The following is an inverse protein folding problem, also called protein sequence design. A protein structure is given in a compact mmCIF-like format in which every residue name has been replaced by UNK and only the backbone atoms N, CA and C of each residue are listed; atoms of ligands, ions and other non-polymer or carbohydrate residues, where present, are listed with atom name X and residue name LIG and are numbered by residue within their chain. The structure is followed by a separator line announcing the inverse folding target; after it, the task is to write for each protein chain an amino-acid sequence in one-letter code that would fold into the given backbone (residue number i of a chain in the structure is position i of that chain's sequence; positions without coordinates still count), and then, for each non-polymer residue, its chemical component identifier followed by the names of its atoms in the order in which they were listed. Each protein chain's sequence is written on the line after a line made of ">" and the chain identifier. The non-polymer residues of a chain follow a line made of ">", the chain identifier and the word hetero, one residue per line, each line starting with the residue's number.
data_IF_643822963495
#
_entry.id   IF_643822963495
#
_cell.length_a   1.000
_cell.length_b   1.000
_cell.length_c   1.000
_cell.angle_alpha   90.00
_cell.angle_beta   90.00
_cell.angle_gamma   90.00
#
_symmetry.space_group_name_H-M   'P 1'
#
loop_
_entity.id
_entity.type
_entity.pdbx_description
1 polymer ?
#
# COMPACT_ATOMS: atom_id res chain seq x y z
N UNK A 1 -44.81 86.59 -4.15
CA UNK A 1 -44.37 86.67 -4.75
C UNK A 1 -42.64 86.35 -3.89
N UNK A 2 -42.06 86.04 -3.96
CA UNK A 2 -40.56 85.49 -3.68
C UNK A 2 -39.97 84.99 -2.63
N UNK A 3 -39.04 84.03 -1.94
CA UNK A 3 -38.04 83.44 -3.07
C UNK A 3 -36.95 83.13 -1.82
N UNK A 4 -36.79 81.60 -2.08
CA UNK A 4 -35.36 80.88 -1.17
C UNK A 4 -36.31 80.36 -0.36
N UNK A 5 -35.70 78.41 -0.81
CA UNK A 5 -34.77 77.54 -0.73
C UNK A 5 -33.64 77.70 0.26
N UNK A 6 -33.68 76.69 0.81
CA UNK A 6 -32.17 76.34 1.56
C UNK A 6 -32.28 74.55 1.40
N UNK A 7 -32.22 73.75 0.38
CA UNK A 7 -31.88 72.59 0.85
C UNK A 7 -30.31 71.65 0.90
N UNK A 8 -30.44 71.83 1.93
CA UNK A 8 -29.00 70.85 2.55
C UNK A 8 -28.68 69.98 2.24
N UNK A 9 -27.98 69.26 1.15
CA UNK A 9 -28.08 67.89 0.26
C UNK A 9 -26.52 67.63 1.04
N UNK A 10 -26.81 66.87 1.60
CA UNK A 10 -25.58 66.03 2.00
C UNK A 10 -24.90 65.07 2.01
N UNK A 11 -23.75 65.08 0.53
CA UNK A 11 -23.53 64.77 -0.28
C UNK A 11 -21.94 63.78 0.44
N UNK A 12 -22.51 62.41 0.44
CA UNK A 12 -21.95 61.43 1.15
C UNK A 12 -20.67 61.15 -0.03
N UNK A 13 -19.63 61.10 -0.33
CA UNK A 13 -18.89 61.00 -1.05
C UNK A 13 -18.15 59.87 -0.72
N UNK A 14 -18.78 58.29 -1.37
CA UNK A 14 -17.99 57.25 -0.38
C UNK A 14 -16.93 57.04 -1.62
N UNK A 15 -15.59 56.96 -1.24
CA UNK A 15 -14.72 57.03 -1.77
C UNK A 15 -14.73 55.40 -1.66
N UNK A 16 -14.82 54.67 -3.28
CA UNK A 16 -14.77 53.34 -3.58
C UNK A 16 -13.46 52.67 -3.61
N UNK A 17 -12.32 52.54 -2.52
CA UNK A 17 -11.30 51.71 -2.95
C UNK A 17 -11.63 50.82 -3.13
N UNK A 18 -11.33 50.65 -4.72
CA UNK A 18 -11.47 49.91 -6.07
C UNK A 18 -10.03 48.79 -5.17
N UNK A 19 -9.97 47.49 -4.34
CA UNK A 19 -9.24 46.74 -4.53
C UNK A 19 -8.94 46.16 -5.34
N UNK A 20 -7.91 46.20 -6.21
CA UNK A 20 -7.42 45.33 -7.25
C UNK A 20 -6.75 44.00 -6.52
N UNK A 21 -7.44 43.26 -6.82
CA UNK A 21 -7.43 41.83 -6.41
C UNK A 21 -5.48 41.61 -7.43
N UNK A 22 -4.86 41.26 -6.91
CA UNK A 22 -3.65 41.20 -7.15
C UNK A 22 -4.09 39.89 -7.84
N UNK A 23 -2.81 39.37 -9.14
CA UNK A 23 -3.16 37.97 -9.77
C UNK A 23 -2.47 37.15 -8.59
N UNK A 24 -3.56 36.42 -8.80
CA UNK A 24 -2.77 35.23 -7.81
C UNK A 24 -1.77 34.12 -8.95
N UNK A 25 -0.36 34.40 -8.63
CA UNK A 25 0.02 33.25 -9.74
C UNK A 25 0.00 32.16 -9.80
N UNK A 26 -0.09 31.05 -10.91
CA UNK A 26 -0.52 29.85 -10.81
C UNK A 26 0.46 29.65 -10.14
N UNK A 27 -0.54 28.85 -9.10
CA UNK A 27 0.92 27.86 -8.24
C UNK A 27 1.15 26.93 -9.02
N UNK A 28 2.64 26.27 -8.83
CA UNK A 28 3.16 25.51 -9.80
C UNK A 28 2.15 23.96 -8.85
N UNK A 29 1.69 23.64 -10.17
CA UNK A 29 0.79 21.98 -10.16
C UNK A 29 2.37 20.95 -9.48
N UNK A 30 1.86 20.37 -8.23
CA UNK A 30 2.56 19.95 -7.33
C UNK A 30 2.68 18.38 -8.27
N UNK A 31 3.82 18.09 -9.05
CA UNK A 31 3.69 16.76 -9.87
C UNK A 31 3.95 15.79 -8.81
N UNK A 32 3.04 15.07 -8.34
CA UNK A 32 2.97 14.01 -7.61
C UNK A 32 4.45 12.58 -7.98
N UNK A 33 4.85 12.79 -7.14
CA UNK A 33 6.28 11.38 -7.01
C UNK A 33 5.43 10.22 -8.03
N UNK A 34 5.75 9.58 -8.80
CA UNK A 34 5.32 8.15 -9.28
C UNK A 34 6.55 7.29 -9.18
N UNK A 35 6.12 6.34 -8.52
CA UNK A 35 6.49 5.07 -7.66
C UNK A 35 6.93 4.27 -8.99
N UNK A 36 7.71 4.23 -9.46
CA UNK A 36 8.45 3.12 -10.42
C UNK A 36 9.84 1.86 -10.18
N UNK A 37 9.67 1.11 -10.14
CA UNK A 37 11.08 0.41 -10.30
C UNK A 37 10.62 -1.50 -10.16
N UNK A 38 11.82 -2.22 -10.77
CA UNK A 38 12.25 -3.51 -10.76
C UNK A 38 12.94 -4.03 -9.70
N UNK A 39 12.19 -4.77 -8.54
CA UNK A 39 12.73 -5.42 -7.70
C UNK A 39 12.86 -6.77 -7.63
N UNK A 40 13.75 -7.70 -7.49
CA UNK A 40 13.91 -8.91 -7.08
C UNK A 40 14.55 -9.48 -5.77
N UNK A 41 13.28 -9.94 -5.61
CA UNK A 41 13.70 -10.60 -3.28
C UNK A 41 14.15 -11.59 -3.68
N UNK A 42 14.67 -12.19 -2.67
CA UNK A 42 14.82 -13.41 -2.30
C UNK A 42 14.36 -14.14 -1.13
N UNK A 43 13.37 -14.98 -1.28
CA UNK A 43 12.59 -15.11 0.23
C UNK A 43 13.83 -16.31 1.14
N UNK A 44 14.18 -15.57 1.90
CA UNK A 44 15.17 -16.03 2.89
C UNK A 44 14.50 -16.76 4.15
N UNK A 45 13.74 -15.64 4.56
CA UNK A 45 13.03 -15.97 5.73
C UNK A 45 12.19 -16.72 5.86
N UNK A 46 11.82 -17.19 6.92
CA UNK A 46 10.55 -18.37 7.14
C UNK A 46 9.75 -18.01 9.12
N UNK A 47 8.71 -17.54 8.57
CA UNK A 47 7.75 -17.15 9.77
C UNK A 47 6.38 -18.11 9.92
N UNK A 48 5.80 -18.07 11.40
CA UNK A 48 4.33 -18.63 11.56
C UNK A 48 3.70 -17.42 12.11
N UNK A 49 2.81 -17.51 11.39
CA UNK A 49 1.72 -16.47 11.47
C UNK A 49 0.05 -17.05 12.03
N UNK A 50 -0.47 -16.56 13.05
CA UNK A 50 -1.81 -16.76 13.16
C UNK A 50 -2.92 -16.39 12.01
N UNK A 51 -3.95 -17.07 12.17
CA UNK A 51 -5.03 -16.75 11.42
C UNK A 51 -5.60 -15.39 11.01
N UNK A 52 -5.44 -14.84 12.15
CA UNK A 52 -5.49 -13.58 12.17
C UNK A 52 -4.31 -12.66 12.14
N UNK A 53 -3.27 -12.83 11.41
CA UNK A 53 -2.09 -12.57 10.82
C UNK A 53 -1.30 -11.78 12.34
N UNK A 54 -1.63 -12.60 13.69
CA UNK A 54 -0.53 -12.55 14.70
C UNK A 54 0.55 -13.38 14.56
N UNK A 55 1.45 -12.50 15.29
CA UNK A 55 2.79 -13.11 15.39
C UNK A 55 2.91 -14.40 16.61
N UNK A 56 3.56 -15.51 15.90
CA UNK A 56 3.96 -16.78 16.85
C UNK A 56 5.31 -16.47 17.11
N UNK A 57 6.30 -16.39 17.44
CA UNK A 57 7.72 -16.21 17.39
C UNK A 57 8.09 -17.60 17.90
N UNK A 58 7.60 -18.16 18.54
CA UNK A 58 8.14 -19.53 19.55
C UNK A 58 7.24 -20.88 18.48
N UNK A 59 6.42 -20.69 17.52
CA UNK A 59 5.78 -21.60 16.90
C UNK A 59 7.22 -22.22 16.07
N UNK A 60 6.82 -23.60 16.09
CA UNK A 60 7.17 -24.47 15.14
C UNK A 60 7.38 -24.15 13.83
N UNK A 61 8.50 -23.84 12.92
CA UNK A 61 8.52 -23.33 11.86
C UNK A 61 9.35 -24.86 11.03
N UNK A 62 9.40 -26.00 11.21
CA UNK A 62 9.64 -27.16 10.83
C UNK A 62 8.76 -27.66 9.90
N UNK A 63 7.44 -27.82 10.23
CA UNK A 63 6.79 -27.93 9.86
C UNK A 63 6.20 -27.54 8.23
N UNK A 64 6.43 -26.16 8.23
CA UNK A 64 6.36 -25.23 7.26
C UNK A 64 7.44 -25.18 5.80
N UNK A 65 8.84 -25.57 6.73
CA UNK A 65 9.94 -25.54 6.16
C UNK A 65 9.93 -27.46 5.11
N UNK A 66 9.63 -27.98 6.21
CA UNK A 66 9.29 -29.52 5.18
C UNK A 66 8.07 -29.84 4.15
N UNK A 67 6.83 -28.44 4.11
CA UNK A 67 6.04 -28.44 3.16
C UNK A 67 6.36 -27.73 2.40
N UNK A 68 6.56 -26.69 2.56
CA UNK A 68 7.37 -25.57 0.84
C UNK A 68 8.96 -25.19 1.20
N UNK A 69 9.76 -26.54 0.62
CA UNK A 69 11.24 -26.34 0.56
C UNK A 69 11.20 -25.17 -0.66
N UNK A 70 10.97 -25.21 -1.35
CA UNK A 70 11.00 -24.51 -2.79
C UNK A 70 10.45 -22.84 -2.44
N UNK A 71 10.10 -22.61 -1.39
CA UNK A 71 9.68 -21.02 -1.39
C UNK A 71 10.90 -21.05 -0.75
N UNK A 72 11.75 -21.16 0.26
CA UNK A 72 12.83 -21.08 0.77
C UNK A 72 14.11 -20.80 -0.34
N UNK A 73 14.71 -19.98 -0.36
CA UNK A 73 15.75 -19.26 -1.67
C UNK A 73 14.82 -18.74 -3.18
N UNK A 74 13.58 -18.78 -3.30
CA UNK A 74 12.52 -18.34 -4.17
C UNK A 74 13.05 -16.88 -4.25
N UNK A 75 13.05 -16.79 -5.84
CA UNK A 75 13.05 -15.39 -6.18
C UNK A 75 12.05 -14.86 -7.00
N UNK A 76 11.39 -13.73 -6.14
CA UNK A 76 9.94 -13.12 -6.54
C UNK A 76 10.86 -12.02 -7.29
N UNK A 77 10.01 -11.34 -8.40
CA UNK A 77 10.37 -10.22 -9.42
C UNK A 77 8.85 -9.56 -9.71
N UNK A 78 8.99 -8.18 -8.86
CA UNK A 78 8.01 -7.18 -9.03
C UNK A 78 8.13 -6.29 -9.55
N UNK A 79 7.51 -5.14 -9.84
CA UNK A 79 7.32 -4.39 -10.97
C UNK A 79 6.70 -3.31 -10.46
N UNK A 80 6.89 -2.15 -10.10
CA UNK A 80 5.79 -1.30 -9.62
C UNK A 80 5.33 0.27 -10.55
N UNK A 81 4.06 0.00 -11.02
CA UNK A 81 3.50 1.41 -11.45
C UNK A 81 2.66 1.51 -10.68
N UNK A 82 2.82 2.54 -9.49
CA UNK A 82 2.25 3.46 -8.78
C UNK A 82 2.77 5.22 -9.34
N UNK A 83 1.38 5.71 -9.23
CA UNK A 83 0.92 7.02 -9.36
C UNK A 83 0.61 8.00 -7.90
N UNK A 84 1.18 8.25 -7.50
CA UNK A 84 0.46 8.64 -5.86
C UNK A 84 -0.56 10.17 -6.32
N UNK A 85 -0.72 10.34 -7.57
CA UNK A 85 -1.53 11.31 -7.43
C UNK A 85 -2.41 11.45 -8.71
N UNK A 86 -3.75 11.14 -8.82
CA UNK A 86 -4.57 11.17 -7.74
C UNK A 86 -4.01 9.65 -6.81
N UNK A 87 -4.30 9.93 -5.75
CA UNK A 87 -3.31 8.70 -4.38
C UNK A 87 -4.65 7.30 -4.93
N UNK A 88 -3.77 6.15 -4.87
CA UNK A 88 -4.16 4.88 -4.98
C UNK A 88 -4.25 4.30 -6.89
N UNK A 89 -4.12 5.26 -7.30
CA UNK A 89 -3.79 4.90 -8.80
C UNK A 89 -2.52 4.12 -9.38
N UNK A 90 -2.88 3.02 -9.65
CA UNK A 90 -1.49 1.88 -10.37
C UNK A 90 -1.36 0.17 -9.75
N UNK A 91 -0.64 0.04 -9.49
CA UNK A 91 -0.37 -1.64 -9.55
C UNK A 91 0.87 -1.72 -9.18
N UNK A 92 0.91 -3.16 -8.93
CA UNK A 92 2.22 -4.19 -8.60
C UNK A 92 2.69 -5.47 -9.82
N UNK A 93 3.16 -5.23 -10.35
CA UNK A 93 3.18 -6.80 -11.18
C UNK A 93 3.96 -7.74 -10.53
N UNK A 94 3.85 -8.63 -9.51
CA UNK A 94 4.67 -9.68 -9.72
C UNK A 94 5.00 -11.15 -10.24
N UNK A 95 5.94 -12.21 -10.29
CA UNK A 95 6.12 -12.99 -10.64
C UNK A 95 6.64 -14.07 -9.65
N UNK A 96 5.45 -15.26 -8.74
CA UNK A 96 5.97 -15.45 -7.67
C UNK A 96 6.28 -17.56 -8.53
N UNK A 97 7.37 -18.00 -8.67
CA UNK A 97 7.33 -19.31 -9.14
C UNK A 97 7.03 -19.39 -10.28
N UNK A 98 7.33 -18.43 -11.47
CA UNK A 98 6.53 -18.31 -12.72
C UNK A 98 5.69 -17.92 -13.22
N UNK A 99 4.85 -17.92 -11.78
CA UNK A 99 3.77 -17.24 -12.21
C UNK A 99 2.94 -15.95 -11.65
N UNK A 100 2.35 -15.04 -12.42
CA UNK A 100 2.20 -13.53 -12.50
C UNK A 100 1.25 -13.25 -11.86
N UNK A 101 1.43 -12.85 -10.89
CA UNK A 101 0.66 -11.61 -9.74
C UNK A 101 0.07 -10.15 -9.92
N UNK A 102 -1.24 -10.07 -9.89
CA UNK A 102 -1.19 -8.63 -9.79
C UNK A 102 -1.65 -8.30 -8.37
N UNK A 103 -0.63 -7.32 -8.07
CA UNK A 103 -0.60 -6.59 -6.64
C UNK A 103 -1.59 -5.04 -6.82
N UNK A 104 -2.77 -5.21 -5.94
CA UNK A 104 -3.30 -3.75 -5.77
C UNK A 104 -2.49 -2.95 -4.59
N UNK A 105 -2.72 -2.07 -4.54
CA UNK A 105 -2.21 -0.37 -3.82
C UNK A 105 -3.08 -0.90 -2.10
N UNK A 106 -2.63 -1.09 -1.27
CA UNK A 106 -3.14 -1.08 0.23
C UNK A 106 -2.91 0.45 0.62
N UNK A 107 -3.71 1.05 1.07
CA UNK A 107 -3.84 2.50 1.61
C UNK A 107 -3.00 2.77 2.93
N UNK A 108 -1.51 2.33 2.87
CA UNK A 108 -0.87 2.43 3.95
C UNK A 108 -0.20 3.99 4.07
N UNK A 109 -0.81 4.60 5.83
CA UNK A 109 0.38 5.90 6.00
C UNK A 109 1.79 5.57 5.65
N UNK A 110 2.56 6.53 5.22
CA UNK A 110 4.36 6.33 5.34
C UNK A 110 4.60 5.11 4.33
N UNK A 111 4.29 3.94 3.84
CA UNK A 111 4.86 3.16 2.92
C UNK A 111 3.97 3.08 1.91
N UNK A 112 4.38 2.33 1.07
CA UNK A 112 3.74 1.86 -0.50
C UNK A 112 3.51 0.35 -0.84
N UNK A 113 2.29 0.06 0.58
CA UNK A 113 2.16 -1.43 -0.06
C UNK A 113 0.90 -2.06 -0.91
N UNK A 114 1.42 -3.19 -1.49
CA UNK A 114 0.50 -3.76 -2.28
C UNK A 114 0.15 -5.14 -2.30
N UNK A 115 -0.99 -5.76 -2.08
CA UNK A 115 -1.43 -7.05 -2.27
C UNK A 115 -2.07 -7.65 -2.91
N UNK A 116 -2.12 -9.04 -3.32
CA UNK A 116 -2.88 -9.90 -4.17
C UNK A 116 -4.18 -9.36 -3.55
N UNK A 117 -5.18 -10.08 -4.75
CA UNK A 117 -6.49 -9.67 -4.17
C UNK A 117 -6.96 -11.59 -4.72
N UNK A 118 -5.87 -12.09 -4.00
CA UNK A 118 -5.85 -13.94 -4.58
C UNK A 118 -4.60 -14.23 -5.58
N UNK A 119 -4.43 -15.61 -5.88
CA UNK A 119 -3.76 -15.94 -6.81
C UNK A 119 -3.91 -16.74 -7.65
N UNK A 120 -3.52 -17.01 -8.81
CA UNK A 120 -3.53 -17.66 -9.87
C UNK A 120 -3.78 -19.40 -9.43
N UNK A 121 -4.05 -20.92 -10.50
CA UNK A 121 -4.74 -22.23 -9.93
C UNK A 121 -3.70 -22.41 -9.53
N UNK A 122 -2.34 -21.99 -10.28
CA UNK A 122 -0.58 -22.69 -10.26
C UNK A 122 -0.39 -22.42 -8.47
N UNK A 123 -0.67 -21.08 -8.07
CA UNK A 123 -0.06 -20.65 -6.65
C UNK A 123 -1.20 -21.68 -6.10
N UNK A 124 -2.52 -20.97 -5.96
CA UNK A 124 -3.30 -22.25 -5.17
C UNK A 124 -3.24 -23.57 -4.90
N UNK A 125 -2.72 -24.11 -5.77
CA UNK A 125 -2.47 -25.48 -5.91
C UNK A 125 -0.96 -26.43 -4.52
N UNK A 126 -0.22 -25.05 -5.09
CA UNK A 126 0.84 -25.25 -3.90
C UNK A 126 0.35 -24.69 -2.48
N UNK A 127 -1.29 -23.85 -2.25
CA UNK A 127 -1.53 -24.01 -0.98
C UNK A 127 -0.59 -22.48 -0.51
N UNK A 128 -0.32 -21.40 -1.48
CA UNK A 128 -0.37 -20.02 -1.71
C UNK A 128 -1.49 -19.35 -1.45
N UNK A 129 -2.00 -18.45 -0.75
CA UNK A 129 -3.07 -17.58 -0.94
C UNK A 129 -2.69 -16.37 -1.09
N UNK A 130 -1.94 -15.86 -0.52
CA UNK A 130 -1.30 -14.02 -0.54
C UNK A 130 0.35 -13.92 -0.72
N UNK A 131 0.56 -13.15 -1.78
CA UNK A 131 0.91 -12.11 -1.83
C UNK A 131 1.46 -10.83 -1.51
N UNK A 132 2.50 -9.95 -0.75
CA UNK A 132 2.45 -9.09 -0.38
C UNK A 132 3.79 -8.25 -0.96
N UNK A 133 3.97 -7.06 -1.24
CA UNK A 133 4.90 -5.96 -1.88
C UNK A 133 4.89 -4.73 -0.96
N UNK A 134 5.85 -4.73 -0.07
CA UNK A 134 5.93 -3.13 0.46
C UNK A 134 7.49 -2.76 0.41
N UNK A 135 7.43 -1.29 -0.10
CA UNK A 135 8.30 -0.56 -0.14
C UNK A 135 8.21 1.41 0.94
N UNK A 136 9.38 1.68 1.36
CA UNK A 136 9.53 2.91 1.78
C UNK A 136 10.32 4.06 0.84
N UNK A 137 10.21 4.91 1.55
CA UNK A 137 10.68 6.20 0.68
C UNK A 137 12.06 6.25 0.16
N UNK A 138 12.52 5.58 1.12
CA UNK A 138 14.27 5.29 0.66
C UNK A 138 14.71 4.67 -0.55
N UNK A 139 13.24 3.18 -1.05
CA UNK A 139 13.25 2.14 -1.85
C UNK A 139 13.97 1.34 -0.83
N UNK A 140 13.91 0.71 -0.10
CA UNK A 140 14.11 -0.43 0.79
C UNK A 140 12.15 -0.89 0.91
N UNK A 141 12.43 -1.96 1.09
CA UNK A 141 11.52 -2.72 0.17
C UNK A 141 11.36 -4.65 0.96
N UNK A 142 10.38 -5.29 1.06
CA UNK A 142 9.99 -6.41 1.42
C UNK A 142 8.72 -7.20 0.73
N UNK A 143 9.16 -8.11 0.41
CA UNK A 143 8.13 -9.17 -0.26
C UNK A 143 7.75 -10.09 0.54
N UNK A 144 6.96 -10.57 0.73
CA UNK A 144 6.10 -11.92 1.39
C UNK A 144 5.32 -13.07 0.66
N UNK A 145 5.00 -13.45 0.69
CA UNK A 145 4.56 -15.33 0.43
C UNK A 145 3.81 -15.53 1.19
N UNK A 146 2.61 -15.96 1.56
CA UNK A 146 1.85 -16.61 2.49
C UNK A 146 1.35 -17.92 1.94
N UNK A 147 1.52 -19.04 2.74
CA UNK A 147 0.89 -20.19 2.29
C UNK A 147 -0.32 -20.64 3.47
N UNK A 148 -1.10 -21.68 3.49
CA UNK A 148 -1.55 -22.24 4.28
C UNK A 148 -0.56 -22.99 5.21
N UNK A 149 -0.82 -23.32 6.52
CA UNK A 149 0.06 -24.18 7.23
C UNK A 149 -0.58 -25.68 7.10
N UNK A 150 0.33 -26.59 6.64
CA UNK A 150 -0.45 -28.09 7.17
C UNK A 150 -0.90 -28.54 8.30
N UNK A 151 -0.79 -27.07 9.24
CA UNK A 151 -1.65 -27.68 10.78
C UNK A 151 -3.12 -26.96 10.49
N UNK A 152 -3.51 -26.27 9.66
CA UNK A 152 -4.31 -25.97 9.54
C UNK A 152 -4.78 -24.40 10.29
N UNK A 153 -4.37 -24.16 11.27
CA UNK A 153 -4.54 -22.85 12.69
C UNK A 153 -3.44 -21.99 12.57
N UNK A 154 -2.78 -21.90 11.24
CA UNK A 154 -1.53 -20.96 10.83
C UNK A 154 -1.39 -20.74 9.74
N UNK A 155 -0.42 -19.61 9.08
CA UNK A 155 0.09 -19.57 8.21
C UNK A 155 1.61 -19.59 7.92
N UNK A 156 2.47 -20.37 7.24
CA UNK A 156 3.33 -20.14 6.84
C UNK A 156 3.83 -18.97 6.00
N UNK A 157 4.92 -17.87 6.51
CA UNK A 157 5.70 -16.91 6.08
C UNK A 157 6.70 -16.55 5.78
N UNK A 158 6.74 -16.40 4.31
CA UNK A 158 7.85 -16.11 3.07
C UNK A 158 8.41 -15.07 3.20
N UNK A 159 9.94 -14.78 3.94
CA UNK A 159 10.17 -13.08 3.21
C UNK A 159 11.46 -12.78 3.28
N UNK A 160 11.73 -11.68 1.88
CA UNK A 160 13.07 -11.63 1.65
C UNK A 160 13.93 -10.75 2.90
N UNK A 161 13.40 -10.28 4.09
CA UNK A 161 13.95 -9.66 5.33
C UNK A 161 13.50 -10.34 6.24
N UNK A 162 14.02 -9.89 7.44
CA UNK A 162 13.49 -10.54 8.67
C UNK A 162 12.40 -9.67 9.07
N UNK A 163 11.30 -10.05 9.30
CA UNK A 163 10.15 -9.41 9.93
C UNK A 163 10.46 -7.87 11.02
N UNK A 164 10.78 -7.14 11.21
CA UNK A 164 11.23 -5.83 12.01
C UNK A 164 9.45 -5.34 12.52
N UNK A 165 9.16 -5.66 13.13
CA UNK A 165 7.85 -5.15 14.20
C UNK A 165 7.34 -4.01 13.75
N UNK A 166 8.35 -3.42 13.94
CA UNK A 166 8.07 -1.46 13.44
C UNK A 166 7.73 -0.77 12.41
N UNK A 167 7.47 -1.99 10.62
CA UNK A 167 6.81 -1.49 10.15
C UNK A 167 5.43 -2.03 9.75
N UNK A 168 4.74 -3.01 10.72
CA UNK A 168 3.38 -3.72 10.71
C UNK A 168 2.86 -3.70 11.74
N UNK A 169 3.52 -3.23 12.90
CA UNK A 169 2.41 -3.17 14.06
C UNK A 169 0.88 -2.98 14.33
N UNK A 170 0.30 -2.17 13.22
CA UNK A 170 -0.82 -1.86 13.19
C UNK A 170 -1.80 -2.69 12.30
N UNK A 171 -1.07 -3.65 11.62
CA UNK A 171 -1.85 -4.28 10.99
C UNK A 171 -2.33 -5.83 11.57
N UNK A 172 -3.48 -5.59 12.30
CA UNK A 172 -4.21 -7.21 12.23
C UNK A 172 -4.68 -7.68 11.28
N UNK A 173 -4.39 -8.12 10.54
CA UNK A 173 -5.37 -9.29 9.11
C UNK A 173 -6.20 -9.82 9.21
N UNK A 174 -7.52 -9.91 9.68
CA UNK A 174 -8.53 -10.61 10.16
C UNK A 174 -8.14 -11.24 8.88
N UNK A 175 -7.20 -12.71 8.46
CA UNK A 175 -7.59 -13.52 7.34
C UNK A 175 -8.71 -14.45 7.82
N UNK A 176 -9.72 -14.62 8.83
CA UNK A 176 -10.72 -15.45 8.85
C UNK A 176 -11.16 -15.31 7.65
N UNK A 177 -11.68 -14.16 6.75
CA UNK A 177 -12.50 -13.67 5.79
C UNK A 177 -11.89 -14.34 4.53
N UNK A 178 -10.50 -14.45 4.36
CA UNK A 178 -10.09 -15.08 2.97
C UNK A 178 -10.14 -16.54 2.86
N UNK A 179 -9.97 -17.32 3.94
CA UNK A 179 -10.16 -18.83 3.93
C UNK A 179 -11.68 -19.17 4.29
N UNK A 180 -12.39 -19.03 3.19
CA UNK A 180 -13.52 -19.42 3.16
C UNK A 180 -13.20 -20.20 2.23
N UNK A 181 -13.14 -21.71 2.31
CA UNK A 181 -13.66 -22.07 0.85
C UNK A 181 -14.29 -22.37 -0.01
N UNK A 182 -14.34 -22.53 -1.36
CA UNK A 182 -15.20 -22.88 -2.12
C UNK A 182 -16.87 -23.51 -1.62
#
# INVERSE_FOLDING_TARGET
>A
MAKHILSLTFLFLLCQTGRASAPVAPTPALVAPIIDGNYTDKLAHLEIRALNGGWLPFANKTVCKAAYPFLLDALVATEVNYNTTPPGWGHADSVVLGSDVVLHPMGVANFYGFMSDGVGEHLKSLNIFRIIFSMNSDKSHNTTVMASSPSGNESCVFTNSEWNTSNFDGFNFNLTKLLVPP
#
